data_IF_323645306072
#
_entry.id   IF_323645306072
#
_cell.length_a   1.000
_cell.length_b   1.000
_cell.length_c   1.000
_cell.angle_alpha   90.00
_cell.angle_beta   90.00
_cell.angle_gamma   90.00
#
_symmetry.space_group_name_H-M   'P 1'
#
loop_
_entity.id
_entity.type
_entity.pdbx_description
1 polymer ?
#
# COMPACT_ATOMS: atom_id res chain seq x y z
N UNK A 1 -71.39 -21.80 0.61
CA UNK A 1 -71.87 -21.08 0.10
C UNK A 1 -70.75 -20.22 -0.67
N UNK A 2 -70.05 -20.81 -1.72
CA UNK A 2 -70.58 -20.96 -3.15
C UNK A 2 -70.81 -19.68 -3.68
N UNK A 3 -70.08 -19.51 -4.80
CA UNK A 3 -69.56 -19.36 -6.19
C UNK A 3 -68.13 -19.29 -6.50
N UNK A 4 -68.11 -20.14 -7.10
CA UNK A 4 -67.35 -20.15 -8.52
C UNK A 4 -66.74 -18.46 -9.62
N UNK A 5 -65.41 -18.91 -10.40
CA UNK A 5 -65.19 -18.36 -11.23
C UNK A 5 -65.80 -18.23 -12.60
N UNK A 6 -65.19 -17.17 -13.44
CA UNK A 6 -64.78 -18.24 -14.78
C UNK A 6 -63.33 -17.45 -15.41
N UNK A 7 -62.98 -17.76 -16.13
CA UNK A 7 -61.73 -17.92 -16.91
C UNK A 7 -62.35 -17.33 -18.18
N UNK A 8 -61.29 -15.90 -18.71
CA UNK A 8 -61.50 -16.14 -19.79
C UNK A 8 -60.06 -15.89 -20.75
N UNK A 9 -60.09 -17.02 -21.78
CA UNK A 9 -58.95 -16.79 -22.81
C UNK A 9 -58.84 -16.22 -23.73
N UNK A 10 -57.22 -15.44 -23.88
CA UNK A 10 -57.10 -14.63 -24.70
C UNK A 10 -56.34 -14.36 -25.63
N UNK A 11 -55.69 -15.82 -26.52
CA UNK A 11 -55.09 -15.58 -27.29
C UNK A 11 -54.72 -14.55 -28.29
N UNK A 12 -53.57 -14.33 -28.29
CA UNK A 12 -53.03 -12.82 -29.39
C UNK A 12 -51.44 -13.68 -29.66
N UNK A 13 -51.87 -14.10 -31.12
CA UNK A 13 -50.88 -14.54 -32.27
C UNK A 13 -49.93 -12.97 -32.51
N UNK A 14 -49.02 -13.09 -32.70
CA UNK A 14 -48.49 -12.24 -32.88
C UNK A 14 -46.93 -12.74 -34.18
N UNK A 15 -47.46 -12.18 -35.13
CA UNK A 15 -46.64 -12.56 -36.83
C UNK A 15 -45.36 -12.34 -36.39
N UNK A 16 -44.34 -13.37 -36.69
CA UNK A 16 -43.02 -13.19 -37.16
C UNK A 16 -42.50 -12.67 -38.07
N UNK A 17 -42.40 -11.28 -38.27
CA UNK A 17 -41.80 -10.78 -39.90
C UNK A 17 -40.92 -11.06 -39.97
N UNK A 18 -39.75 -12.30 -40.61
CA UNK A 18 -38.68 -11.95 -41.07
C UNK A 18 -37.83 -10.92 -41.85
N UNK A 19 -37.55 -9.97 -41.39
CA UNK A 19 -36.13 -9.09 -41.86
C UNK A 19 -34.91 -9.31 -41.91
N UNK A 20 -34.70 -9.98 -43.39
CA UNK A 20 -33.77 -9.96 -44.23
C UNK A 20 -32.57 -8.71 -43.52
N UNK A 21 -31.58 -9.32 -42.68
CA UNK A 21 -30.25 -8.15 -42.38
C UNK A 21 -29.21 -8.48 -43.46
N UNK A 22 -29.07 -7.50 -44.28
CA UNK A 22 -27.87 -7.72 -45.11
C UNK A 22 -26.38 -7.53 -44.40
N UNK A 23 -26.13 -8.61 -44.40
CA UNK A 23 -24.59 -8.68 -43.57
C UNK A 23 -23.14 -7.63 -44.73
N UNK A 24 -23.16 -6.50 -44.31
CA UNK A 24 -21.75 -5.53 -44.83
C UNK A 24 -20.91 -5.79 -44.03
N UNK A 25 -19.93 -6.59 -44.02
CA UNK A 25 -18.59 -6.91 -43.75
C UNK A 25 -17.44 -6.17 -44.16
N UNK A 26 -17.58 -5.13 -42.77
CA UNK A 26 -16.40 -4.24 -42.85
C UNK A 26 -15.48 -4.92 -41.81
N UNK A 27 -14.24 -5.70 -42.56
CA UNK A 27 -13.43 -5.74 -41.57
C UNK A 27 -12.48 -4.88 -41.28
N UNK A 28 -12.37 -4.06 -39.94
CA UNK A 28 -11.70 -3.48 -39.29
C UNK A 28 -10.16 -4.49 -38.09
N UNK A 29 -9.52 -4.03 -39.43
CA UNK A 29 -8.24 -4.83 -38.77
C UNK A 29 -7.60 -3.61 -37.82
N UNK A 30 -8.54 -3.82 -36.41
CA UNK A 30 -7.64 -3.22 -35.04
C UNK A 30 -6.28 -3.61 -35.34
N UNK A 31 -5.07 -3.15 -35.13
CA UNK A 31 -4.02 -2.95 -34.55
C UNK A 31 -3.97 -2.66 -33.36
N UNK A 32 -4.80 -3.60 -32.35
CA UNK A 32 -4.47 -3.64 -30.80
C UNK A 32 -2.96 -3.33 -30.40
N UNK A 33 -2.23 -2.35 -30.38
CA UNK A 33 -1.01 -1.71 -29.96
C UNK A 33 -1.25 -2.36 -28.83
N UNK A 34 -0.67 -2.93 -28.43
CA UNK A 34 -0.42 -3.40 -26.84
C UNK A 34 0.91 -2.47 -26.43
N UNK A 35 -0.23 -1.21 -25.65
CA UNK A 35 0.44 -0.66 -24.42
C UNK A 35 1.31 -1.12 -23.63
N UNK A 36 2.27 -1.46 -23.50
CA UNK A 36 2.99 -1.72 -22.18
C UNK A 36 2.61 -0.70 -21.61
N UNK A 37 2.42 0.09 -20.65
CA UNK A 37 2.91 0.69 -19.52
C UNK A 37 3.89 1.12 -19.25
N UNK A 38 4.79 0.82 -20.18
CA UNK A 38 6.81 1.13 -19.58
C UNK A 38 6.68 1.81 -18.59
N UNK A 39 6.73 1.48 -17.12
CA UNK A 39 7.08 2.21 -16.06
C UNK A 39 8.30 3.00 -16.37
N UNK A 40 8.21 4.34 -16.02
CA UNK A 40 9.56 4.94 -16.49
C UNK A 40 10.44 4.46 -15.31
N UNK A 41 12.05 4.35 -15.96
CA UNK A 41 12.99 3.78 -14.99
C UNK A 41 13.29 4.84 -13.85
N UNK A 42 13.47 4.41 -13.14
CA UNK A 42 13.73 5.39 -11.89
C UNK A 42 14.85 6.61 -12.27
N UNK A 43 14.35 7.69 -11.73
CA UNK A 43 15.18 8.74 -11.99
C UNK A 43 17.14 8.66 -11.74
N UNK A 44 17.92 8.58 -12.56
CA UNK A 44 19.01 8.39 -12.83
C UNK A 44 19.45 9.45 -11.19
N UNK A 45 20.28 8.94 -10.69
CA UNK A 45 20.56 9.48 -9.76
C UNK A 45 19.83 9.12 -7.79
N UNK A 46 19.03 7.84 -7.90
CA UNK A 46 18.20 7.50 -6.96
C UNK A 46 18.45 6.28 -6.64
N UNK A 47 19.75 5.96 -6.22
CA UNK A 47 20.69 4.68 -5.92
C UNK A 47 20.61 4.28 -4.13
N UNK A 48 20.05 5.14 -3.93
CA UNK A 48 20.12 5.28 -2.16
C UNK A 48 18.79 5.99 -1.98
N UNK A 49 18.32 5.20 -0.39
CA UNK A 49 17.03 6.15 0.14
C UNK A 49 16.88 7.50 0.30
N UNK A 50 16.61 8.46 0.27
CA UNK A 50 16.15 10.09 -0.24
C UNK A 50 16.05 10.67 0.78
N UNK A 51 17.11 11.27 1.89
CA UNK A 51 16.45 11.77 3.24
C UNK A 51 15.41 13.00 3.10
N UNK A 52 14.60 13.42 4.34
CA UNK A 52 13.73 14.47 3.81
C UNK A 52 14.02 15.48 4.25
N UNK A 53 15.30 15.48 5.31
CA UNK A 53 15.87 16.48 5.81
C UNK A 53 16.78 17.08 4.87
N UNK A 54 17.36 16.49 4.01
CA UNK A 54 18.15 16.90 2.42
C UNK A 54 17.10 17.27 1.40
N UNK A 55 15.86 17.79 1.65
CA UNK A 55 15.11 18.27 0.58
C UNK A 55 15.06 19.15 0.87
N UNK A 56 15.10 20.77 -0.09
CA UNK A 56 15.56 21.65 -0.43
C UNK A 56 13.51 22.76 -0.94
N UNK A 57 12.88 21.99 -1.99
CA UNK A 57 11.56 22.39 -2.06
C UNK A 57 10.49 21.79 -1.05
N UNK A 58 9.72 22.81 -0.04
CA UNK A 58 9.06 22.88 0.50
C UNK A 58 7.62 22.37 -0.45
N UNK A 59 6.79 21.92 0.10
CA UNK A 59 5.55 21.85 -0.58
C UNK A 59 4.93 20.86 -1.47
N UNK A 60 6.22 19.91 -2.21
CA UNK A 60 6.51 19.09 -3.00
C UNK A 60 6.75 17.40 -2.20
N UNK A 61 6.50 16.44 -3.44
CA UNK A 61 6.88 15.17 -2.98
C UNK A 61 8.43 15.48 -3.51
N UNK A 62 8.96 14.69 -1.67
CA UNK A 62 10.43 14.52 -2.45
C UNK A 62 11.33 13.68 -2.90
N UNK A 63 12.12 14.52 -3.97
CA UNK A 63 12.95 13.83 -4.98
C UNK A 63 13.45 12.34 -4.43
N UNK A 64 13.11 11.28 -5.54
CA UNK A 64 13.26 10.21 -5.33
C UNK A 64 12.30 9.60 -4.66
N UNK A 65 11.39 10.05 -4.11
CA UNK A 65 9.75 9.09 -3.39
C UNK A 65 8.78 9.97 -5.04
N UNK A 66 8.16 8.41 -4.78
CA UNK A 66 6.75 8.85 -5.77
C UNK A 66 5.67 8.24 -5.29
N UNK A 67 4.91 8.47 -5.89
CA UNK A 67 3.15 8.14 -5.26
C UNK A 67 3.15 6.28 -5.32
N UNK A 68 2.68 5.97 -4.19
CA UNK A 68 2.33 4.78 -4.39
C UNK A 68 0.63 4.44 -4.42
N UNK A 69 0.29 4.39 -5.65
CA UNK A 69 -1.62 4.08 -5.21
C UNK A 69 -1.90 2.59 -5.03
N UNK A 70 -2.28 2.07 -4.07
CA UNK A 70 -2.77 0.76 -3.99
C UNK A 70 -4.62 0.75 -4.50
N UNK A 71 -5.17 1.49 -4.63
CA UNK A 71 -6.60 1.73 -4.67
C UNK A 71 -7.12 3.03 -5.51
N UNK A 72 -7.76 2.57 -6.60
CA UNK A 72 -8.10 3.73 -7.96
C UNK A 72 -9.23 4.29 -7.24
N UNK A 73 -10.29 3.28 -6.22
CA UNK A 73 -11.51 3.48 -5.67
C UNK A 73 -11.45 4.54 -4.17
N UNK A 74 -10.34 5.15 -3.89
CA UNK A 74 -10.58 5.71 -3.12
C UNK A 74 -9.92 6.85 -3.05
N UNK A 75 -9.85 8.19 -2.83
CA UNK A 75 -9.33 9.58 -2.05
C UNK A 75 -6.90 8.88 -2.30
N UNK A 76 -6.48 9.54 -2.29
CA UNK A 76 -5.22 9.97 -2.30
C UNK A 76 -4.61 10.56 -0.80
N UNK A 77 -3.92 10.21 -0.32
CA UNK A 77 -3.39 10.95 0.86
C UNK A 77 -2.31 11.66 0.33
N UNK A 78 -2.33 12.88 1.19
CA UNK A 78 -1.30 14.00 0.75
C UNK A 78 -0.07 14.02 1.15
N UNK A 79 0.97 13.94 0.62
CA UNK A 79 2.46 14.44 0.83
C UNK A 79 2.96 15.23 0.63
N UNK A 80 3.55 15.61 1.07
CA UNK A 80 4.77 17.25 1.13
C UNK A 80 5.83 17.09 2.20
N UNK A 81 6.92 17.66 1.27
CA UNK A 81 8.00 18.35 2.12
C UNK A 81 8.08 19.68 3.04
N UNK A 82 7.71 19.57 4.72
CA UNK A 82 7.67 20.52 5.51
C UNK A 82 8.38 20.88 6.16
N UNK A 83 8.14 21.91 7.09
CA UNK A 83 9.45 22.25 8.20
C UNK A 83 8.17 21.64 9.61
N UNK A 84 8.95 20.55 10.63
CA UNK A 84 8.12 20.82 11.82
C UNK A 84 9.26 20.89 12.83
N UNK A 85 9.03 21.86 14.21
CA UNK A 85 10.02 21.57 15.21
C UNK A 85 11.64 22.31 14.83
N UNK A 86 11.79 22.61 13.54
CA UNK A 86 12.78 22.79 13.10
C UNK A 86 13.27 21.99 12.29
N UNK A 87 13.09 21.15 11.88
CA UNK A 87 13.12 20.20 11.20
C UNK A 87 12.42 19.96 9.95
N UNK A 88 13.70 19.64 8.93
CA UNK A 88 12.91 19.53 7.07
C UNK A 88 12.25 17.63 7.50
N UNK A 89 11.18 17.76 7.35
CA UNK A 89 10.16 15.83 7.04
C UNK A 89 9.48 16.12 5.97
N UNK A 90 8.80 14.81 6.06
CA UNK A 90 7.76 14.37 4.96
C UNK A 90 6.28 14.47 5.74
N UNK A 91 5.30 15.62 5.49
CA UNK A 91 4.09 16.05 6.11
C UNK A 91 3.36 14.64 5.38
N UNK A 92 2.39 13.79 6.05
CA UNK A 92 1.46 13.45 5.14
C UNK A 92 -0.42 13.73 6.16
N UNK A 93 -1.23 14.09 5.00
CA UNK A 93 -3.17 13.98 5.50
C UNK A 93 -3.57 13.70 4.78
N UNK A 94 -4.52 12.18 5.51
CA UNK A 94 -5.43 11.44 5.33
C UNK A 94 -6.82 12.03 5.65
N UNK A 95 -7.60 12.19 4.68
CA UNK A 95 -8.93 12.33 4.82
C UNK A 95 -9.76 11.04 4.17
N UNK A 96 -9.95 10.44 5.24
CA UNK A 96 -10.91 9.28 4.48
C UNK A 96 -9.82 8.43 3.19
N UNK A 97 -8.83 8.35 3.05
CA UNK A 97 -8.17 8.26 1.79
C UNK A 97 -7.02 7.52 2.44
N UNK A 98 -6.21 6.94 1.04
CA UNK A 98 -5.47 6.09 1.25
C UNK A 98 -4.23 5.81 -0.09
N UNK A 99 -2.88 5.92 0.55
CA UNK A 99 -1.65 6.00 -0.63
C UNK A 99 -0.70 6.23 0.07
N UNK A 100 0.60 5.72 -0.26
CA UNK A 100 1.75 5.94 -0.08
C UNK A 100 2.93 6.20 -0.85
N UNK A 101 3.71 7.07 -0.18
CA UNK A 101 5.41 7.41 -0.87
C UNK A 101 5.90 5.86 -0.99
N UNK A 102 7.12 6.01 -2.17
CA UNK A 102 7.53 4.82 -2.07
C UNK A 102 9.22 5.41 -2.85
N UNK A 103 9.83 4.86 -2.43
CA UNK A 103 11.47 4.97 -2.84
C UNK A 103 12.40 3.97 -3.34
N UNK A 104 12.73 3.74 -4.37
CA UNK A 104 13.26 2.40 -4.93
C UNK A 104 14.58 2.58 -5.01
N UNK A 105 15.14 1.20 -4.04
CA UNK A 105 16.32 0.84 -3.78
C UNK A 105 16.56 -0.54 -4.23
N UNK A 106 18.12 -0.73 -4.21
CA UNK A 106 18.36 -2.11 -4.51
C UNK A 106 19.68 -2.64 -3.03
N UNK A 107 19.32 -2.79 -2.40
CA UNK A 107 20.46 -3.21 -0.93
C UNK A 107 20.03 -4.10 -0.43
N UNK A 108 21.16 -5.07 -0.14
CA UNK A 108 21.63 -6.29 0.51
C UNK A 108 21.59 -6.03 2.63
N UNK A 109 20.43 -6.51 2.62
CA UNK A 109 19.91 -6.58 4.20
C UNK A 109 20.88 -6.63 4.95
N UNK A 110 21.91 -7.58 4.44
CA UNK A 110 23.16 -8.06 5.04
C UNK A 110 24.28 -7.15 5.60
N UNK A 111 24.46 -6.32 4.61
CA UNK A 111 25.01 -5.27 4.71
C UNK A 111 24.93 -4.34 5.20
N UNK A 112 23.48 -4.11 5.68
CA UNK A 112 22.85 -2.73 6.29
C UNK A 112 21.84 -3.22 6.86
N UNK A 113 21.98 -3.82 7.80
CA UNK A 113 20.45 -4.41 8.60
C UNK A 113 19.90 -3.80 9.41
N UNK A 114 20.36 -2.34 9.97
CA UNK A 114 19.93 -1.29 10.89
C UNK A 114 18.64 -0.71 9.77
N UNK A 115 17.91 -0.27 10.14
CA UNK A 115 16.79 0.54 9.73
C UNK A 115 16.47 2.12 10.84
N UNK A 116 16.74 2.29 10.84
CA UNK A 116 16.54 3.64 11.49
C UNK A 116 15.12 4.90 11.25
N UNK A 117 14.59 5.25 11.49
CA UNK A 117 13.60 6.45 11.63
C UNK A 117 12.90 6.93 12.57
N UNK A 118 12.17 8.28 11.93
CA UNK A 118 11.16 8.99 13.15
C UNK A 118 10.47 9.30 12.57
N UNK A 119 9.24 9.48 13.36
CA UNK A 119 7.57 9.93 12.97
C UNK A 119 7.04 10.70 14.27
N UNK A 120 6.25 11.07 14.22
CA UNK A 120 5.41 12.13 15.03
C UNK A 120 3.98 11.70 14.22
N UNK A 121 3.24 11.47 15.49
CA UNK A 121 1.57 11.49 15.31
C UNK A 121 0.96 12.27 16.09
N UNK A 122 0.43 13.53 15.89
CA UNK A 122 -0.72 13.85 17.04
C UNK A 122 -1.97 13.61 17.69
N UNK A 123 -2.34 12.46 16.81
CA UNK A 123 -3.55 12.18 17.38
C UNK A 123 -3.51 10.52 16.38
N UNK A 124 -4.36 9.67 17.35
CA UNK A 124 -4.40 8.34 16.81
C UNK A 124 -5.97 7.93 17.38
N UNK A 125 -6.40 6.96 16.08
CA UNK A 125 -8.07 6.40 16.38
C UNK A 125 -7.95 5.20 16.80
N UNK A 126 -8.43 5.24 18.00
CA UNK A 126 -7.95 3.98 19.31
C UNK A 126 -9.01 2.77 18.73
N UNK A 127 -10.06 3.17 17.75
CA UNK A 127 -10.24 2.32 16.99
C UNK A 127 -9.89 1.58 15.65
N UNK A 128 -8.68 2.01 15.32
CA UNK A 128 -7.97 1.30 14.19
C UNK A 128 -6.79 0.53 14.61
N UNK A 129 -6.93 -0.54 14.13
CA UNK A 129 -6.23 -1.98 13.98
C UNK A 129 -5.95 -2.89 12.68
N UNK A 130 -4.60 -3.20 12.36
CA UNK A 130 -4.10 -3.88 11.80
C UNK A 130 -4.51 -5.36 11.87
N UNK A 131 -5.22 -5.88 13.08
CA UNK A 131 -5.70 -6.90 13.44
C UNK A 131 -6.94 -6.96 12.74
N UNK A 132 -7.63 -6.09 11.66
CA UNK A 132 -8.98 -6.72 10.91
C UNK A 132 -8.95 -5.46 10.10
N UNK A 133 -9.62 -6.20 8.69
CA UNK A 133 -9.28 -5.40 7.20
C UNK A 133 -9.87 -4.49 7.26
N UNK A 134 -11.29 -4.25 7.98
CA UNK A 134 -12.17 -3.31 8.08
C UNK A 134 -11.74 -2.15 8.92
N UNK A 135 -10.78 -2.50 9.63
CA UNK A 135 -10.11 -1.31 10.93
C UNK A 135 -9.07 -0.91 10.48
N UNK A 136 -8.43 -1.28 9.23
CA UNK A 136 -6.64 -1.33 9.19
C UNK A 136 -5.87 -0.07 8.48
N UNK A 137 -6.19 1.07 9.56
CA UNK A 137 -6.46 2.73 9.38
C UNK A 137 -5.16 3.32 10.22
N UNK A 138 -3.84 2.39 9.95
CA UNK A 138 -2.58 3.13 11.09
C UNK A 138 -2.47 4.90 10.42
N UNK A 139 -2.15 5.71 11.11
CA UNK A 139 -1.54 7.02 11.32
C UNK A 139 -0.35 7.06 10.46
N UNK A 140 0.55 6.12 10.67
CA UNK A 140 1.65 6.02 10.33
C UNK A 140 2.57 4.49 10.22
N UNK A 141 2.97 4.36 8.90
CA UNK A 141 3.60 3.34 8.83
C UNK A 141 4.86 3.40 7.78
N UNK A 142 5.95 2.71 8.21
CA UNK A 142 7.25 2.54 7.59
C UNK A 142 7.28 0.99 6.89
N UNK A 143 7.44 0.88 5.56
CA UNK A 143 7.21 -0.59 4.84
C UNK A 143 8.57 -0.78 4.39
N UNK A 144 9.20 -1.81 4.63
CA UNK A 144 10.16 -2.40 3.53
C UNK A 144 9.67 -3.59 2.68
N UNK A 145 9.81 -3.58 1.05
CA UNK A 145 9.55 -4.25 0.55
C UNK A 145 10.92 -4.98 -0.43
N UNK A 146 10.87 -6.63 -0.09
CA UNK A 146 11.90 -7.90 -0.20
C UNK A 146 11.49 -8.90 -1.72
N UNK A 147 12.85 -8.92 -2.33
CA UNK A 147 12.73 -9.49 -3.26
C UNK A 147 12.58 -11.04 -2.85
N UNK A 148 12.76 -11.92 -3.63
CA UNK A 148 12.77 -13.64 -3.44
C UNK A 148 12.48 -14.41 -4.42
N UNK A 149 12.59 -15.52 -3.99
CA UNK A 149 11.64 -16.50 -4.86
C UNK A 149 10.47 -16.96 -4.69
N UNK A 150 10.20 -16.45 -6.02
CA UNK A 150 8.43 -16.79 -6.48
C UNK A 150 8.09 -17.93 -6.55
N UNK A 151 9.53 -19.01 -6.55
CA UNK A 151 8.64 -20.23 -7.05
C UNK A 151 7.97 -21.10 -5.96
N UNK A 152 8.52 -20.20 -4.17
CA UNK A 152 8.00 -20.47 -3.46
C UNK A 152 6.94 -19.82 -2.37
N UNK A 153 5.89 -19.31 -3.51
CA UNK A 153 4.64 -18.58 -3.41
C UNK A 153 3.90 -19.26 -3.32
N UNK A 154 3.05 -19.65 -1.99
CA UNK A 154 1.77 -20.28 -2.07
C UNK A 154 0.49 -20.48 -3.52
N UNK A 155 -0.24 -21.37 -3.78
CA UNK A 155 -0.90 -20.73 -4.61
C UNK A 155 -1.99 -19.26 -4.58
N UNK A 156 -2.18 -18.96 -3.46
CA UNK A 156 -3.53 -18.08 -3.25
C UNK A 156 -1.71 -16.28 -3.55
N UNK A 157 -0.86 -16.42 -2.57
CA UNK A 157 -0.19 -15.66 -2.79
C UNK A 157 0.37 -15.18 -4.30
N UNK A 158 0.24 -16.04 -5.40
CA UNK A 158 0.61 -16.20 -6.51
C UNK A 158 -0.15 -15.17 -6.99
N UNK A 159 -1.65 -15.76 -6.88
CA UNK A 159 -3.19 -14.92 -7.18
C UNK A 159 -2.57 -13.24 -6.76
N UNK A 160 -2.97 -13.57 -5.55
CA UNK A 160 -2.65 -12.28 -5.16
C UNK A 160 -1.40 -11.21 -5.38
N UNK A 161 -0.51 -11.66 -6.33
CA UNK A 161 0.32 -11.33 -6.57
C UNK A 161 0.22 -10.84 -8.26
N UNK A 162 -0.50 -11.67 -9.13
CA UNK A 162 -1.42 -11.61 -10.15
C UNK A 162 -2.61 -10.36 -10.39
N UNK A 163 -2.72 -10.33 -9.07
CA UNK A 163 -4.01 -9.38 -8.82
C UNK A 163 -3.37 -7.85 -8.72
N UNK A 164 -2.51 -7.55 -7.99
CA UNK A 164 -1.56 -6.45 -7.81
C UNK A 164 -1.18 -6.08 -8.72
N UNK A 165 -0.40 -6.70 -9.59
CA UNK A 165 0.61 -6.57 -11.25
C UNK A 165 -0.72 -6.12 -11.79
N UNK A 166 -1.93 -6.69 -11.90
CA UNK A 166 -3.37 -6.23 -12.92
C UNK A 166 -4.02 -4.72 -12.60
N UNK A 167 -3.91 -4.93 -11.36
CA UNK A 167 -4.56 -3.24 -11.09
C UNK A 167 -3.36 -2.40 -11.14
N UNK A 168 -2.41 -2.59 -10.42
CA UNK A 168 -1.48 -1.46 -10.44
C UNK A 168 -0.10 -1.26 -11.40
N UNK A 169 -0.48 -2.14 -12.50
CA UNK A 169 0.74 -2.27 -13.37
C UNK A 169 2.23 -2.02 -13.12
N UNK A 170 2.27 -2.90 -11.87
CA UNK A 170 3.76 -3.42 -10.98
C UNK A 170 3.58 -4.63 -10.23
N UNK A 171 4.63 -5.17 -10.70
CA UNK A 171 4.74 -6.88 -9.97
C UNK A 171 4.68 -6.77 -8.26
N UNK A 172 4.28 -7.32 -7.32
CA UNK A 172 4.36 -7.16 -5.98
C UNK A 172 5.47 -7.84 -5.53
N UNK A 173 5.99 -7.14 -4.51
CA UNK A 173 7.42 -7.40 -3.81
C UNK A 173 7.08 -8.96 -3.55
N UNK A 174 8.10 -10.07 -2.96
CA UNK A 174 7.90 -10.96 -2.82
C UNK A 174 7.41 -11.34 -1.45
N UNK A 175 7.79 -10.35 -0.69
CA UNK A 175 7.61 -10.00 0.95
C UNK A 175 7.40 -8.26 1.15
N UNK A 176 6.52 -8.16 2.31
CA UNK A 176 6.35 -7.06 2.63
C UNK A 176 6.47 -6.71 4.31
N UNK A 177 7.43 -6.29 4.61
CA UNK A 177 6.80 -5.76 6.44
C UNK A 177 7.13 -4.49 6.59
N UNK A 178 5.37 -4.26 7.58
CA UNK A 178 5.22 -2.98 7.54
C UNK A 178 5.43 -2.76 9.38
N UNK A 179 6.32 -1.69 9.75
CA UNK A 179 6.39 -1.65 10.56
C UNK A 179 5.21 -0.17 10.87
N UNK A 180 4.15 -0.60 12.08
CA UNK A 180 3.01 0.34 12.02
C UNK A 180 3.21 1.03 13.48
N UNK A 181 2.74 2.29 13.72
CA UNK A 181 1.63 2.57 14.81
C UNK A 181 0.33 1.89 14.83
N UNK A 182 -0.62 1.54 16.19
CA UNK A 182 -1.44 0.66 15.89
C UNK A 182 -2.25 1.69 17.14
N UNK A 183 -3.82 1.48 16.62
CA UNK A 183 -4.56 2.38 17.62
C UNK A 183 -4.50 1.65 19.07
N UNK A 184 -4.46 0.29 19.11
CA UNK A 184 -5.00 -0.56 20.74
C UNK A 184 -4.01 -1.85 20.50
N UNK A 185 -3.55 -2.77 19.60
CA UNK A 185 -2.97 -3.71 19.66
C UNK A 185 -1.43 -3.70 20.18
N UNK A 186 -1.34 -4.50 21.15
CA UNK A 186 0.06 -4.58 21.85
C UNK A 186 1.60 -4.37 20.59
N UNK A 187 2.31 -3.58 21.31
CA UNK A 187 3.94 -3.76 20.38
C UNK A 187 4.49 -4.82 20.17
N UNK A 188 5.07 -5.21 19.44
CA UNK A 188 5.51 -6.20 19.10
C UNK A 188 4.89 -7.32 18.73
N UNK A 189 3.30 -6.85 18.61
CA UNK A 189 2.23 -7.77 17.86
C UNK A 189 2.62 -8.32 16.50
N UNK A 190 2.32 -9.53 15.86
CA UNK A 190 2.42 -9.16 14.28
C UNK A 190 1.09 -9.86 13.87
N UNK A 191 0.82 -9.41 12.89
CA UNK A 191 -0.32 -9.28 11.98
C UNK A 191 0.31 -9.86 10.21
N UNK A 192 -1.05 -11.02 10.13
CA UNK A 192 -0.76 -11.42 8.82
C UNK A 192 -1.82 -10.28 7.61
N UNK A 193 -1.38 -9.60 6.62
CA UNK A 193 -2.48 -9.03 6.28
C UNK A 193 -3.22 -10.22 5.21
N UNK A 194 -5.18 -10.46 5.08
CA UNK A 194 -5.83 -11.50 5.18
C UNK A 194 -5.44 -11.89 4.00
N UNK A 195 -5.24 -11.34 2.62
CA UNK A 195 -5.03 -11.66 1.40
C UNK A 195 -4.17 -12.36 0.70
N UNK A 196 -2.83 -12.07 1.43
CA UNK A 196 -1.82 -12.54 1.17
C UNK A 196 -0.79 -13.05 2.66
N UNK A 197 0.22 -14.23 2.56
CA UNK A 197 1.14 -14.75 3.94
C UNK A 197 2.00 -13.22 3.69
N UNK A 198 2.48 -12.83 2.44
CA UNK A 198 3.68 -12.37 2.55
C UNK A 198 3.37 -10.39 2.54
N UNK A 199 2.41 -10.54 3.30
CA UNK A 199 2.75 -8.69 3.94
C UNK A 199 2.21 -9.23 5.14
N UNK A 200 3.33 -9.20 6.22
CA UNK A 200 3.15 -9.02 7.68
C UNK A 200 3.72 -7.46 8.34
N UNK A 201 2.99 -7.02 9.11
CA UNK A 201 2.73 -5.98 10.11
C UNK A 201 3.34 -6.53 11.54
N UNK A 202 4.39 -5.41 11.68
CA UNK A 202 4.87 -5.40 13.04
C UNK A 202 4.90 -4.50 13.47
N UNK A 203 3.94 -4.45 14.81
CA UNK A 203 3.40 -3.32 15.49
C UNK A 203 4.88 -2.51 16.77
N UNK A 204 5.08 -1.38 16.27
CA UNK A 204 6.15 -1.00 17.26
C UNK A 204 5.80 0.08 17.77
N UNK A 205 4.18 0.66 17.28
CA UNK A 205 3.73 2.09 18.87
C UNK A 205 2.23 1.82 18.12
N UNK A 206 2.14 1.62 20.52
CA UNK A 206 0.43 1.50 19.95
C UNK A 206 -0.54 2.55 21.31
N UNK A 207 -2.01 2.59 20.49
CA UNK A 207 -2.39 4.03 21.70
C UNK A 207 -1.76 5.59 21.03
N UNK A 208 -2.28 5.63 22.16
CA UNK A 208 -1.90 7.44 22.46
C UNK A 208 -0.79 8.30 23.33
N UNK A 209 -0.46 6.57 23.98
CA UNK A 209 0.18 7.61 25.01
C UNK A 209 1.28 8.37 24.52
N UNK A 210 1.90 8.45 23.52
CA UNK A 210 3.27 8.78 23.08
C UNK A 210 2.75 9.93 21.93
N UNK A 211 1.84 10.24 21.49
CA UNK A 211 1.36 11.35 20.45
C UNK A 211 1.56 12.64 20.66
N UNK A 212 1.80 13.65 19.94
CA UNK A 212 2.77 14.78 19.84
C UNK A 212 4.07 14.69 20.56
N UNK A 213 4.54 13.74 19.91
CA UNK A 213 6.41 13.17 20.53
C UNK A 213 7.05 13.26 19.15
N UNK A 214 8.14 13.20 18.98
CA UNK A 214 9.01 12.42 17.68
C UNK A 214 9.72 11.26 18.42
N UNK A 215 8.84 10.36 17.78
CA UNK A 215 9.38 9.05 18.20
C UNK A 215 10.95 8.30 17.15
N UNK A 216 11.42 7.61 17.86
CA UNK A 216 13.00 7.26 17.34
C UNK A 216 13.07 5.54 17.23
N UNK A 217 13.26 5.09 16.70
CA UNK A 217 13.17 3.81 15.91
C UNK A 217 14.44 3.38 15.17
N UNK A 218 14.64 2.03 15.88
CA UNK A 218 16.11 1.58 15.15
C UNK A 218 16.02 0.04 14.96
N UNK A 219 15.70 -0.59 13.74
CA UNK A 219 15.25 -1.95 14.08
C UNK A 219 16.15 -2.68 12.99
N UNK A 220 16.48 -4.20 13.54
CA UNK A 220 17.28 -5.18 12.33
C UNK A 220 16.39 -5.53 11.48
N UNK A 221 16.30 -4.95 10.80
CA UNK A 221 15.24 -5.81 9.25
C UNK A 221 15.58 -7.27 9.12
N UNK A 222 16.73 -7.93 9.31
CA UNK A 222 17.17 -9.27 9.28
C UNK A 222 16.09 -10.02 10.07
N UNK A 223 16.48 -9.77 11.44
CA UNK A 223 15.95 -10.09 12.39
C UNK A 223 14.62 -10.20 12.36
N UNK A 224 13.77 -9.05 12.41
CA UNK A 224 12.67 -8.94 12.46
C UNK A 224 11.94 -9.71 10.87
N UNK A 225 12.63 -9.67 9.48
CA UNK A 225 12.27 -10.59 8.65
C UNK A 225 12.43 -12.15 9.36
N UNK A 226 12.87 -12.54 9.67
CA UNK A 226 13.51 -13.72 10.28
C UNK A 226 12.17 -14.51 11.27
N UNK A 227 11.41 -13.68 12.02
CA UNK A 227 11.11 -13.09 13.08
C UNK A 227 9.01 -13.26 12.74
N UNK A 228 9.22 -12.89 11.00
CA UNK A 228 7.89 -12.00 10.67
C UNK A 228 7.26 -13.35 10.08
N UNK A 229 8.31 -13.94 8.69
CA UNK A 229 8.40 -14.75 7.73
C UNK A 229 8.65 -16.01 8.10
N UNK A 230 9.71 -16.17 8.78
CA UNK A 230 10.66 -17.69 8.97
C UNK A 230 11.22 -17.79 8.08
N UNK A 231 12.11 -17.40 7.71
CA UNK A 231 13.28 -17.08 6.50
C UNK A 231 14.36 -16.63 6.21
N UNK A 232 14.85 -16.21 5.25
CA UNK A 232 16.18 -15.14 5.08
C UNK A 232 15.43 -14.34 3.94
N UNK A 233 16.09 -13.04 4.39
CA UNK A 233 15.08 -11.57 3.63
C UNK A 233 16.43 -12.11 1.80
N UNK A 234 15.28 -12.10 0.83
CA UNK A 234 15.92 -11.14 -0.06
C UNK A 234 16.43 -9.93 -0.02
N UNK A 235 17.10 -9.16 -1.19
CA UNK A 235 17.46 -8.16 -1.35
C UNK A 235 16.22 -6.74 -0.81
N UNK A 236 16.44 -5.68 -0.22
CA UNK A 236 15.52 -4.85 -0.08
C UNK A 236 16.00 -3.85 -1.71
N UNK A 237 14.37 -3.84 -2.39
CA UNK A 237 13.70 -3.57 -2.72
C UNK A 237 13.20 -2.18 -2.96
N UNK A 238 12.22 -1.44 -2.01
CA UNK A 238 11.52 -0.47 -2.09
C UNK A 238 11.65 -0.38 -0.49
N UNK A 239 11.72 0.96 0.14
CA UNK A 239 11.15 1.46 0.85
C UNK A 239 9.90 2.66 1.20
N UNK A 240 8.90 1.97 2.00
CA UNK A 240 7.91 3.17 1.92
C UNK A 240 7.26 3.96 2.86
N UNK A 241 6.53 4.75 2.77
CA UNK A 241 5.38 5.23 3.95
C UNK A 241 4.15 5.42 3.77
N UNK A 242 3.49 5.06 4.66
CA UNK A 242 1.74 5.13 4.19
C UNK A 242 1.13 5.72 5.40
N UNK A 243 0.38 6.58 5.28
CA UNK A 243 -1.12 7.36 6.46
C UNK A 243 -2.27 6.63 6.00
N UNK A 244 -2.86 6.24 5.85
CA UNK A 244 -4.31 6.00 5.65
C UNK A 244 -5.51 5.82 7.03
N UNK A 245 -6.74 6.22 6.28
CA UNK A 245 -8.06 6.53 7.57
C UNK A 245 -9.13 6.12 6.61
N UNK A 246 -8.98 5.49 5.06
CA UNK A 246 -10.04 4.78 3.89
C UNK A 246 -10.96 3.84 4.42
N UNK A 247 -10.51 2.93 5.54
CA UNK A 247 -11.74 2.01 6.19
C UNK A 247 -12.47 2.89 6.95
N UNK A 248 -11.99 3.43 8.27
CA UNK A 248 -12.79 4.04 9.07
C UNK A 248 -13.14 5.75 8.75
N UNK A 249 -12.94 6.30 7.77
CA UNK A 249 -13.48 7.28 7.14
C UNK A 249 -12.85 8.48 7.61
N UNK A 250 -11.94 8.43 8.82
CA UNK A 250 -11.51 9.44 9.50
C UNK A 250 -10.43 10.28 9.12
N UNK A 251 -10.00 10.63 9.80
CA UNK A 251 -8.70 11.76 9.39
C UNK A 251 -7.48 11.61 10.22
N UNK A 252 -6.10 11.43 9.38
CA UNK A 252 -4.80 10.53 10.22
C UNK A 252 -3.71 12.27 9.56
N UNK A 253 -3.09 12.66 10.34
CA UNK A 253 -1.78 13.11 10.42
C UNK A 253 -0.90 12.72 10.77
N UNK A 254 0.25 12.48 10.31
CA UNK A 254 1.83 11.97 10.33
C UNK A 254 2.97 13.07 10.04
N UNK A 255 3.58 13.09 10.66
CA UNK A 255 5.19 13.35 10.10
C UNK A 255 6.15 12.62 9.97
N UNK A 256 6.86 12.33 9.01
CA UNK A 256 8.33 11.15 9.03
C UNK A 256 9.36 12.15 8.90
N UNK A 257 10.22 12.25 10.04
CA UNK A 257 11.68 12.64 9.61
C UNK A 257 12.33 11.40 8.79
N UNK A 258 14.12 11.24 8.44
CA UNK A 258 14.36 10.37 8.01
C UNK A 258 14.49 9.26 8.24
N UNK A 259 14.93 8.15 7.02
CA UNK A 259 14.53 6.87 6.92
C UNK A 259 16.12 6.73 6.14
N UNK A 260 16.94 5.66 6.95
CA UNK A 260 17.85 5.43 6.66
C UNK A 260 18.44 4.11 7.00
N UNK A 261 19.18 3.41 6.42
CA UNK A 261 19.97 2.45 6.87
C UNK A 261 21.38 2.70 6.88
N UNK A 262 21.38 1.44 7.93
CA UNK A 262 23.82 1.53 8.77
C UNK A 262 23.74 -0.31 8.70
N UNK A 263 25.27 -0.25 9.03
CA UNK A 263 25.40 -1.06 9.72
C UNK A 263 25.80 -1.42 11.04
N UNK A 264 25.58 -0.24 11.97
CA UNK A 264 25.36 -0.43 13.28
C UNK A 264 24.31 -0.02 13.74
N UNK A 265 23.99 -0.19 15.14
CA UNK A 265 22.63 0.41 15.86
C UNK A 265 23.09 2.02 16.57
N UNK A 266 23.87 2.42 15.95
CA UNK A 266 24.53 3.36 16.77
C UNK A 266 24.40 4.56 14.91
#
# INVERSE_FOLDING_TARGET
MSDKQPLVDGEFGARIERRRFILVGAAFVGLAGCHTLRVPPPERGCDFLARFSAQHNLGGVPRCWRPQIMRHDRPTTHYEVAERDGRTVLHSVSDGATSGLRCDVDMDPNDTPWLHWTWRVDSVDLRATVAFDELDDSPTRVIVAFDGDNSLLTPRDRLFHEMVEMVTGYAAPFATLMYVWDGRAPTESIFQYPRTSRIRYLVVESGAANTGRWLSYSRNVVEDYRRVFGGEPGRIRAVAVLTDSDDLKTHSEAWYGDIAFSNSLD
#
